data_IF_481610309058
#
_entry.id   IF_481610309058
#
_cell.length_a   1.000
_cell.length_b   1.000
_cell.length_c   1.000
_cell.angle_alpha   90.00
_cell.angle_beta   90.00
_cell.angle_gamma   90.00
#
_symmetry.space_group_name_H-M   'P 1'
#
loop_
_entity.id
_entity.type
_entity.pdbx_description
1 polymer ?
#
# COMPACT_ATOMS: atom_id res chain seq x y z
N UNK A 1 -6.63 -12.78 25.53
CA UNK A 1 -6.26 -12.48 23.63
C UNK A 1 -7.73 -11.39 23.25
N UNK A 2 -7.47 -10.35 23.45
CA UNK A 2 -8.61 -9.20 22.98
C UNK A 2 -8.75 -9.41 21.17
N UNK A 3 -9.69 -9.97 21.17
CA UNK A 3 -10.32 -10.20 19.65
C UNK A 3 -10.39 -8.96 18.75
N UNK A 4 -9.56 -8.01 19.03
CA UNK A 4 -10.20 -6.73 18.67
C UNK A 4 -10.55 -6.76 16.99
N UNK A 5 -11.28 -6.01 16.68
CA UNK A 5 -11.83 -5.75 15.17
C UNK A 5 -10.56 -5.44 14.02
N UNK A 6 -11.17 -6.34 12.81
CA UNK A 6 -9.83 -5.75 11.83
C UNK A 6 -10.18 -4.76 11.05
N UNK A 7 -9.84 -3.78 10.73
CA UNK A 7 -10.90 -3.11 9.59
C UNK A 7 -10.01 -2.97 8.35
N UNK A 8 -11.12 -2.93 7.60
CA UNK A 8 -10.52 -2.98 6.74
C UNK A 8 -10.93 -1.77 5.11
N UNK A 9 -9.86 -1.87 4.49
CA UNK A 9 -9.58 -0.98 3.00
C UNK A 9 -9.31 -1.52 1.73
N UNK A 10 -9.59 -0.72 1.57
CA UNK A 10 -9.20 -1.40 -0.49
C UNK A 10 -8.26 -0.92 -1.23
N UNK A 11 -7.31 -0.96 -1.71
CA UNK A 11 -6.41 -0.27 -2.56
C UNK A 11 -7.10 -0.60 -4.20
N UNK A 12 -7.15 1.14 -4.57
CA UNK A 12 -7.42 1.11 -6.29
C UNK A 12 -6.66 1.08 -7.17
N UNK A 13 -6.69 0.95 -8.07
CA UNK A 13 -6.03 1.28 -9.40
C UNK A 13 -6.26 2.65 -9.54
N UNK A 14 -4.98 4.17 -10.36
CA UNK A 14 -5.82 4.95 -10.71
C UNK A 14 -5.37 4.85 -12.56
N UNK A 15 -5.52 3.51 -12.69
CA UNK A 15 -5.53 3.40 -14.33
C UNK A 15 -6.77 3.86 -14.78
N UNK A 16 -6.88 4.34 -16.45
CA UNK A 16 -8.15 4.42 -16.99
C UNK A 16 -8.99 3.14 -16.94
N UNK A 17 -10.08 3.35 -17.44
CA UNK A 17 -11.34 4.29 -17.24
C UNK A 17 -11.55 4.83 -15.72
N UNK A 18 -11.79 5.92 -15.99
CA UNK A 18 -12.51 6.95 -14.81
C UNK A 18 -13.43 6.18 -14.16
N UNK A 19 -15.19 5.32 -14.77
CA UNK A 19 -15.98 4.76 -14.69
C UNK A 19 -15.62 3.57 -13.49
N UNK A 20 -14.30 2.83 -13.38
CA UNK A 20 -13.83 1.54 -12.83
C UNK A 20 -13.40 2.30 -11.41
N UNK A 21 -12.35 3.48 -11.10
CA UNK A 21 -12.19 4.28 -9.80
C UNK A 21 -13.58 4.47 -8.82
N UNK A 22 -14.87 4.80 -9.81
CA UNK A 22 -16.23 4.78 -9.32
C UNK A 22 -16.76 4.00 -8.52
N UNK A 23 -16.87 3.03 -9.74
CA UNK A 23 -17.58 1.39 -9.21
C UNK A 23 -16.77 0.86 -7.94
N UNK A 24 -15.55 0.66 -7.83
CA UNK A 24 -14.31 0.31 -6.83
C UNK A 24 -14.74 1.25 -5.59
N UNK A 25 -14.89 2.31 -5.19
CA UNK A 25 -15.37 3.31 -4.56
C UNK A 25 -16.58 3.49 -4.07
N UNK A 26 -18.24 2.98 -4.98
CA UNK A 26 -19.18 2.32 -4.56
C UNK A 26 -19.22 1.45 -4.25
N UNK A 27 -18.54 0.63 -4.40
CA UNK A 27 -18.27 -0.82 -3.76
C UNK A 27 -17.72 -0.91 -2.56
N UNK A 28 -16.92 -0.28 -2.28
CA UNK A 28 -16.28 0.01 -0.53
C UNK A 28 -17.33 0.61 0.21
N UNK A 29 -18.34 1.56 -0.19
CA UNK A 29 -19.10 2.81 0.78
C UNK A 29 -20.33 1.74 0.56
N UNK A 30 -20.64 0.78 -0.20
CA UNK A 30 -21.99 -0.28 -0.04
C UNK A 30 -21.16 -1.14 1.12
N UNK A 31 -19.55 -1.79 1.19
CA UNK A 31 -19.29 -2.72 2.16
C UNK A 31 -19.07 -2.13 2.87
N UNK A 32 -18.93 -0.76 3.46
CA UNK A 32 -18.93 -0.22 4.62
C UNK A 32 -17.50 -0.34 5.19
N UNK A 33 -16.46 -0.11 4.20
CA UNK A 33 -14.60 -0.76 4.28
C UNK A 33 -14.44 0.45 4.82
N UNK A 34 -13.25 0.78 5.90
CA UNK A 34 -12.92 1.48 6.33
C UNK A 34 -12.09 2.88 5.37
N UNK A 35 -11.26 2.44 4.28
CA UNK A 35 -10.62 3.69 3.92
C UNK A 35 -10.35 2.81 2.33
N UNK A 36 -10.52 3.87 0.98
CA UNK A 36 -9.69 3.40 0.29
C UNK A 36 -8.25 4.17 -0.26
N UNK A 37 -7.59 4.13 -0.62
CA UNK A 37 -6.09 4.15 -1.04
C UNK A 37 -6.05 3.79 -2.48
N UNK A 38 -5.36 5.08 -3.03
CA UNK A 38 -4.94 5.24 -4.41
C UNK A 38 -3.51 5.26 -4.34
N UNK A 39 -2.86 4.41 -5.69
CA UNK A 39 -1.64 4.64 -5.90
C UNK A 39 -1.08 5.64 -6.63
N UNK A 40 0.11 6.02 -5.92
CA UNK A 40 0.75 7.39 -6.92
C UNK A 40 2.03 7.06 -7.82
N UNK A 41 1.81 6.65 -8.69
CA UNK A 41 3.12 5.72 -9.70
C UNK A 41 2.55 6.53 -11.41
N UNK A 42 3.65 6.51 -11.40
CA UNK A 42 3.74 6.80 -13.12
C UNK A 42 3.26 6.14 -14.10
N UNK A 43 5.03 4.95 -13.58
CA UNK A 43 4.75 3.66 -14.62
C UNK A 43 4.32 2.54 -13.28
N UNK A 44 4.20 1.07 -13.94
CA UNK A 44 3.59 0.23 -13.13
C UNK A 44 4.54 -1.15 -13.24
N UNK A 45 5.28 -2.07 -12.17
CA UNK A 45 5.91 -2.93 -12.02
C UNK A 45 5.77 -3.60 -13.39
N UNK A 46 5.04 -3.94 -14.26
CA UNK A 46 4.51 -4.70 -15.54
C UNK A 46 5.80 -3.86 -16.88
N UNK A 47 6.60 -4.32 -17.09
CA UNK A 47 7.34 -4.24 -18.14
C UNK A 47 6.37 -4.03 -19.59
N UNK A 48 6.51 -3.27 -20.52
CA UNK A 48 5.57 -2.81 -21.60
C UNK A 48 6.14 -3.98 -22.56
N UNK A 49 7.07 -4.44 -22.80
CA UNK A 49 7.89 -5.11 -23.47
C UNK A 49 6.93 -6.76 -23.33
N UNK A 50 6.17 -7.01 -22.03
CA UNK A 50 5.39 -8.01 -21.91
C UNK A 50 3.72 -7.98 -21.83
N UNK A 51 3.63 -7.03 -21.90
CA UNK A 51 2.28 -6.38 -21.98
C UNK A 51 1.29 -6.26 -23.04
N UNK A 52 1.35 -7.76 -23.27
CA UNK A 52 0.26 -8.69 -24.43
C UNK A 52 -1.40 -9.13 -23.75
N UNK A 53 -1.99 -9.79 -24.55
CA UNK A 53 -3.13 -10.70 -24.25
C UNK A 53 -2.42 -11.62 -23.62
N UNK A 54 -1.13 -12.56 -23.76
CA UNK A 54 -1.03 -13.64 -22.92
C UNK A 54 -0.88 -13.69 -21.53
N UNK A 55 -0.15 -12.49 -21.44
CA UNK A 55 -0.01 -11.79 -20.05
C UNK A 55 -1.51 -11.56 -19.14
N UNK A 56 -2.17 -10.71 -20.10
CA UNK A 56 -3.41 -10.45 -19.33
C UNK A 56 -4.29 -9.77 -20.29
N UNK A 57 -5.49 -10.05 -19.81
CA UNK A 57 -6.97 -9.60 -20.61
C UNK A 57 -6.96 -8.02 -20.62
N UNK A 58 -6.22 -8.15 -19.70
CA UNK A 58 -6.19 -6.19 -19.43
C UNK A 58 -5.68 -5.11 -21.00
N UNK A 59 -4.67 -6.17 -20.92
CA UNK A 59 -3.51 -5.59 -22.20
C UNK A 59 -4.54 -5.40 -23.72
N UNK A 60 -5.78 -6.31 -23.48
CA UNK A 60 -6.64 -5.61 -24.91
C UNK A 60 -7.61 -4.65 -25.02
N UNK A 61 -7.73 -4.17 -23.77
CA UNK A 61 -8.43 -2.90 -23.48
C UNK A 61 -7.75 -1.47 -22.60
N UNK A 62 -6.56 -1.43 -22.61
CA UNK A 62 -5.30 -0.35 -22.20
C UNK A 62 -4.00 -0.81 -23.13
N UNK A 63 -4.11 0.50 -23.71
CA UNK A 63 -2.60 0.63 -24.83
C UNK A 63 -1.54 0.26 -23.97
N UNK A 64 -1.71 0.98 -22.22
CA UNK A 64 -0.20 0.76 -21.37
C UNK A 64 -0.23 0.27 -20.80
N UNK A 65 0.54 -0.47 -19.98
CA UNK A 65 0.54 -0.91 -18.77
C UNK A 65 0.50 0.43 -17.17
N UNK A 66 0.97 1.49 -18.35
CA UNK A 66 1.84 2.87 -17.42
C UNK A 66 0.22 3.83 -17.69
N UNK A 67 -0.35 3.79 -17.73
CA UNK A 67 -1.58 5.03 -17.85
C UNK A 67 -2.07 5.14 -16.39
N UNK A 68 -1.58 6.50 -15.72
CA UNK A 68 -2.14 6.45 -14.17
C UNK A 68 -2.65 7.77 -14.55
N UNK A 69 -3.49 8.09 -13.57
CA UNK A 69 -3.66 9.19 -13.51
C UNK A 69 -3.25 10.13 -12.14
N UNK A 70 -2.73 11.02 -11.93
CA UNK A 70 -2.38 12.01 -10.89
C UNK A 70 -3.61 11.79 -9.32
N UNK A 71 -3.31 11.07 -8.44
CA UNK A 71 -3.17 10.83 -7.19
C UNK A 71 -4.19 12.04 -6.55
N UNK A 72 -3.72 13.04 -6.59
CA UNK A 72 -4.40 14.11 -5.81
C UNK A 72 -5.17 14.43 -6.86
N UNK A 73 -5.46 14.72 -7.66
CA UNK A 73 -6.46 14.94 -8.92
C UNK A 73 -7.82 13.89 -8.35
N UNK A 74 -7.63 12.78 -8.54
CA UNK A 74 -8.11 11.99 -8.85
C UNK A 74 -8.78 11.89 -6.74
N UNK A 75 -8.43 11.83 -6.24
CA UNK A 75 -8.15 11.80 -4.77
C UNK A 75 -10.00 13.17 -4.44
N UNK A 76 -9.09 14.23 -5.20
CA UNK A 76 -10.06 15.29 -4.92
C UNK A 76 -11.51 15.13 -6.04
N UNK A 77 -11.57 14.66 -7.19
CA UNK A 77 -12.49 14.00 -8.27
C UNK A 77 -13.64 12.99 -6.52
N UNK A 78 -12.59 12.23 -5.91
CA UNK A 78 -13.85 10.87 -5.45
C UNK A 78 -14.26 12.00 -3.56
N UNK A 79 -13.72 12.18 -3.64
CA UNK A 79 -13.93 13.30 -2.09
C UNK A 79 -15.53 13.47 -1.92
N UNK A 80 -16.40 13.91 -3.24
CA UNK A 80 -17.65 14.39 -2.95
C UNK A 80 -18.43 12.85 -2.47
N UNK A 81 -18.17 12.00 -3.43
CA UNK A 81 -18.67 10.88 -3.28
C UNK A 81 -17.83 9.57 -2.10
N UNK A 82 -17.09 9.72 -1.66
CA UNK A 82 -16.39 9.23 -0.04
C UNK A 82 -17.18 8.69 0.91
N UNK A 83 -18.33 9.66 1.12
CA UNK A 83 -19.19 9.58 2.25
C UNK A 83 -18.24 9.25 3.11
N UNK A 84 -18.43 8.49 4.03
CA UNK A 84 -18.27 7.96 5.27
C UNK A 84 -15.94 7.09 5.36
N UNK A 85 -15.95 6.72 4.01
CA UNK A 85 -15.09 6.36 3.35
C UNK A 85 -13.09 7.15 3.85
N UNK A 86 -12.55 6.98 4.84
CA UNK A 86 -11.47 7.75 4.64
C UNK A 86 -10.63 7.75 3.17
N UNK A 87 -10.50 8.71 2.89
CA UNK A 87 -10.15 8.45 1.48
C UNK A 87 -8.18 8.60 1.80
N UNK A 88 -7.26 8.31 0.75
CA UNK A 88 -6.02 8.36 1.22
C UNK A 88 -4.79 7.90 -0.01
N UNK A 89 -4.05 7.88 -0.11
CA UNK A 89 -2.58 7.44 -1.24
C UNK A 89 -1.63 6.50 -0.29
N UNK A 90 -1.09 5.18 -1.00
CA UNK A 90 -1.08 4.13 -0.45
C UNK A 90 0.65 3.51 -1.74
N UNK A 91 1.36 4.12 -1.32
CA UNK A 91 1.96 5.30 -0.64
C UNK A 91 2.23 6.33 -1.99
N UNK A 92 2.94 7.39 -1.23
CA UNK A 92 3.62 8.60 -2.26
C UNK A 92 4.71 9.05 -2.05
N UNK A 93 5.76 10.11 -2.22
CA UNK A 93 6.99 9.62 -1.97
C UNK A 93 7.32 11.41 -1.90
N UNK A 94 8.61 11.96 -1.30
CA UNK A 94 8.66 13.76 -1.51
C UNK A 94 10.27 13.75 -2.28
N UNK A 95 9.97 13.06 -3.47
CA UNK A 95 11.13 13.62 -4.68
C UNK A 95 10.52 14.02 -5.38
N UNK A 96 9.23 13.41 -6.44
CA UNK A 96 8.75 13.81 -7.37
C UNK A 96 7.86 15.63 -6.87
N UNK A 97 7.44 15.51 -5.47
CA UNK A 97 6.55 16.63 -5.13
C UNK A 97 6.86 17.15 -3.98
N UNK A 98 7.03 18.12 -3.46
CA UNK A 98 7.93 19.12 -2.52
C UNK A 98 6.77 18.75 -1.56
N UNK A 99 7.28 18.50 -0.13
CA UNK A 99 6.31 18.12 0.79
C UNK A 99 5.47 19.06 1.83
N UNK A 100 5.66 20.53 1.24
CA UNK A 100 4.65 21.68 1.34
C UNK A 100 3.45 21.12 0.36
N UNK A 101 3.66 20.75 -0.48
CA UNK A 101 2.78 20.64 -1.72
C UNK A 101 1.57 19.47 -1.34
N UNK A 102 2.81 18.20 -0.89
CA UNK A 102 1.36 17.14 -0.11
C UNK A 102 0.84 17.66 1.37
N UNK A 103 1.52 18.42 1.76
CA UNK A 103 0.67 18.87 2.51
C UNK A 103 -0.71 19.95 2.51
N UNK A 104 -0.27 20.41 1.82
CA UNK A 104 -1.23 21.32 1.41
C UNK A 104 -2.92 20.60 0.76
N UNK A 105 -2.48 19.74 -0.26
CA UNK A 105 -3.33 18.92 -1.05
C UNK A 105 -3.39 17.86 0.46
N UNK A 106 -3.15 17.18 1.05
CA UNK A 106 -4.02 16.66 2.08
C UNK A 106 -4.96 17.67 3.47
N UNK A 107 -4.02 18.85 3.54
CA UNK A 107 -5.03 19.46 4.60
C UNK A 107 -6.37 20.62 3.24
N UNK A 108 -6.50 20.09 1.96
CA UNK A 108 -7.53 20.18 0.88
C UNK A 108 -8.52 19.26 1.18
N UNK A 109 -7.86 18.21 1.13
CA UNK A 109 -8.76 16.87 0.62
C UNK A 109 -9.00 16.34 2.09
N UNK A 110 -9.14 16.95 3.64
CA UNK A 110 -9.97 17.46 5.04
C UNK A 110 -10.75 17.97 4.95
N UNK A 111 -10.71 19.26 3.98
CA UNK A 111 -11.93 20.09 3.89
C UNK A 111 -13.02 19.09 3.09
N UNK A 112 -12.66 18.56 1.95
CA UNK A 112 -13.49 18.07 1.05
C UNK A 112 -14.23 16.42 1.67
N UNK A 113 -13.87 15.73 2.51
CA UNK A 113 -14.04 14.79 3.26
C UNK A 113 -14.74 14.58 4.19
N UNK A 114 -15.61 13.65 5.03
CA UNK A 114 -15.94 13.87 6.47
C UNK A 114 -15.10 13.33 7.48
N UNK A 115 -13.77 12.40 6.71
CA UNK A 115 -13.00 11.71 7.68
C UNK A 115 -11.52 12.14 7.54
N UNK A 116 -10.72 12.04 8.42
CA UNK A 116 -9.37 12.45 8.23
C UNK A 116 -8.56 12.08 7.09
N UNK A 117 -7.85 12.18 6.41
CA UNK A 117 -7.98 11.23 4.96
C UNK A 117 -6.47 10.89 5.35
N UNK A 118 -5.84 9.73 4.46
CA UNK A 118 -4.36 9.03 4.76
C UNK A 118 -3.48 9.60 3.75
N UNK A 119 -2.60 9.81 4.39
CA UNK A 119 -1.17 10.14 3.44
C UNK A 119 -0.23 8.68 3.85
N UNK A 120 -0.22 8.11 3.38
CA UNK A 120 0.33 6.55 2.92
C UNK A 120 1.72 7.45 2.10
N UNK A 121 2.86 7.03 3.03
CA UNK A 121 4.48 7.94 2.27
C UNK A 121 5.34 6.99 2.55
N UNK A 122 6.14 6.75 1.24
CA UNK A 122 7.52 6.19 1.97
C UNK A 122 8.55 6.56 1.17
N UNK A 123 9.63 6.03 1.14
CA UNK A 123 10.60 6.56 0.47
C UNK A 123 11.20 6.33 -1.13
N UNK A 124 10.42 5.91 -2.02
CA UNK A 124 10.06 6.31 -3.31
C UNK A 124 10.41 4.71 -3.88
N UNK A 125 10.10 5.07 -4.93
CA UNK A 125 10.45 3.40 -5.73
C UNK A 125 11.37 4.22 -7.06
N UNK A 126 12.62 3.79 -7.47
CA UNK A 126 13.50 4.44 -8.40
C UNK A 126 12.62 4.31 -9.75
N UNK A 127 11.95 3.40 -10.30
CA UNK A 127 11.04 3.21 -11.59
C UNK A 127 10.24 4.46 -11.72
N UNK A 128 9.63 5.45 -10.63
CA UNK A 128 9.11 6.41 -10.63
C UNK A 128 9.90 7.96 -10.58
N UNK A 129 11.38 7.65 -10.51
CA UNK A 129 11.63 8.99 -9.79
C UNK A 129 13.08 9.01 -11.50
N UNK A 130 14.20 7.58 -11.57
CA UNK A 130 15.03 7.91 -12.22
C UNK A 130 15.13 8.22 -13.69
N UNK A 131 14.10 7.28 -14.48
CA UNK A 131 13.48 7.52 -15.89
C UNK A 131 13.04 9.34 -16.14
N UNK A 132 12.77 9.51 -15.06
CA UNK A 132 11.97 10.98 -14.86
C UNK A 132 12.90 12.26 -14.65
N UNK A 133 14.36 12.11 -14.42
CA UNK A 133 15.46 12.40 -14.74
C UNK A 133 15.70 13.55 -13.01
N UNK A 134 15.10 12.56 -12.02
CA UNK A 134 14.70 13.06 -10.12
C UNK A 134 15.91 12.06 -9.78
N UNK A 135 16.62 12.94 -9.00
CA UNK A 135 17.96 12.41 -8.16
C UNK A 135 17.45 11.36 -7.10
N UNK A 136 17.42 9.95 -7.41
CA UNK A 136 16.92 8.97 -6.04
C UNK A 136 17.98 8.66 -4.92
N UNK A 137 18.87 9.56 -4.85
CA UNK A 137 19.83 9.43 -4.04
C UNK A 137 19.51 9.73 -2.42
N UNK A 138 19.78 9.14 -1.45
CA UNK A 138 19.74 9.39 -0.02
C UNK A 138 17.84 9.23 0.66
N UNK A 139 17.14 8.44 -0.44
CA UNK A 139 15.48 8.50 -0.09
C UNK A 139 15.07 8.37 0.79
N UNK A 140 15.30 7.65 2.05
CA UNK A 140 15.51 7.48 3.62
C UNK A 140 15.41 8.85 4.17
N UNK A 141 16.87 9.75 4.17
CA UNK A 141 16.88 10.72 4.43
C UNK A 141 16.19 11.62 4.03
N UNK A 142 15.87 12.17 2.46
CA UNK A 142 14.89 12.92 2.21
C UNK A 142 13.18 12.94 2.25
N UNK A 143 13.19 11.24 2.95
CA UNK A 143 11.60 11.08 3.43
C UNK A 143 11.55 11.91 4.82
N UNK A 144 12.84 11.63 5.86
CA UNK A 144 12.96 12.16 6.69
C UNK A 144 12.83 13.75 7.60
N UNK A 145 12.99 14.32 6.94
CA UNK A 145 12.92 15.48 5.98
C UNK A 145 11.70 16.07 5.51
N UNK A 146 11.27 15.62 5.03
CA UNK A 146 9.69 15.54 4.37
C UNK A 146 8.57 15.49 5.79
N UNK A 147 8.57 13.96 6.12
CA UNK A 147 7.95 14.03 7.54
C UNK A 147 7.89 15.67 8.21
N UNK A 148 8.87 15.84 8.67
CA UNK A 148 9.58 16.48 9.31
C UNK A 148 8.47 17.73 8.91
N UNK A 149 9.07 18.43 7.88
CA UNK A 149 7.82 19.66 7.30
C UNK A 149 6.93 19.22 6.88
N UNK A 150 6.26 18.13 6.76
CA UNK A 150 4.57 17.94 6.97
C UNK A 150 3.96 18.03 7.49
N UNK A 151 4.81 17.67 9.08
CA UNK A 151 3.93 17.82 10.60
C UNK A 151 3.99 18.93 10.72
N UNK A 152 5.00 19.93 10.29
CA UNK A 152 5.16 21.62 10.76
C UNK A 152 3.89 21.91 9.93
N UNK A 153 3.87 21.35 8.72
CA UNK A 153 2.56 22.28 7.98
C UNK A 153 1.27 21.79 8.13
N UNK A 154 1.44 20.58 8.69
CA UNK A 154 -0.26 20.49 9.32
C UNK A 154 -0.14 20.74 10.58
N UNK A 155 0.92 21.47 11.77
CA UNK A 155 0.59 22.01 13.17
C UNK A 155 0.95 23.58 13.02
N UNK A 156 1.30 24.25 12.43
CA UNK A 156 1.43 25.32 12.09
C UNK A 156 0.67 26.44 12.42
N UNK A 157 0.83 27.00 13.39
CA UNK A 157 0.33 28.41 13.81
C UNK A 157 1.43 29.67 13.85
N UNK A 158 1.28 29.88 12.29
CA UNK A 158 2.30 30.96 12.16
C UNK A 158 3.76 30.60 10.97
N UNK A 159 4.57 31.66 10.73
CA UNK A 159 6.06 31.06 10.19
C UNK A 159 6.32 29.71 10.22
N UNK A 160 6.86 29.26 9.02
CA UNK A 160 7.57 28.15 9.53
C UNK A 160 8.78 27.87 8.69
N UNK A 161 10.26 27.80 9.56
CA UNK A 161 11.90 27.88 9.07
C UNK A 161 11.65 26.19 9.32
N UNK A 162 12.35 26.02 8.60
CA UNK A 162 13.30 24.75 8.81
C UNK A 162 14.51 24.74 7.80
N UNK A 163 15.35 23.90 8.42
CA UNK A 163 16.74 23.57 7.51
C UNK A 163 17.24 22.48 7.85
N UNK A 164 17.10 21.68 6.25
CA UNK A 164 17.71 20.41 5.94
C UNK A 164 18.64 20.31 5.10
N UNK A 165 19.07 19.18 4.30
CA UNK A 165 19.75 18.90 3.09
C UNK A 165 18.97 18.91 1.99
N UNK A 166 17.99 18.48 2.22
CA UNK A 166 17.00 18.58 1.43
C UNK A 166 16.28 19.17 0.98
N UNK A 167 15.72 19.61 2.07
CA UNK A 167 14.44 20.90 2.33
C UNK A 167 14.79 22.06 2.72
N UNK A 168 14.48 23.43 2.31
CA UNK A 168 14.97 24.78 3.19
C UNK A 168 13.51 25.09 3.11
N UNK A 169 13.01 25.52 4.39
CA UNK A 169 11.72 26.74 4.60
C UNK A 169 12.10 27.91 5.38
N UNK A 170 12.01 29.33 4.14
CA UNK A 170 12.06 30.46 5.18
C UNK A 170 10.97 31.21 5.58
N UNK A 171 10.65 31.29 6.96
CA UNK A 171 9.73 32.07 7.03
C UNK A 171 8.22 31.61 6.35
N UNK A 172 7.60 30.36 5.46
CA UNK A 172 7.05 30.08 5.04
C UNK A 172 5.79 30.11 5.65
N UNK A 173 4.42 30.13 5.24
CA UNK A 173 3.05 30.66 5.62
C UNK A 173 2.59 29.41 4.91
N UNK A 174 1.86 28.30 5.89
CA UNK A 174 0.67 27.40 5.93
C UNK A 174 -0.30 27.64 6.55
N UNK A 175 -1.38 29.00 6.21
CA UNK A 175 -2.74 29.05 7.23
C UNK A 175 -3.67 28.16 7.09
N UNK A 176 -3.97 27.23 5.94
CA UNK A 176 -4.80 26.18 5.93
C UNK A 176 -4.67 25.23 6.80
N UNK A 177 -5.86 25.59 7.99
CA UNK A 177 -6.17 24.25 8.70
C UNK A 177 -7.08 23.33 9.09
N UNK A 178 -6.74 22.07 9.36
CA UNK A 178 -7.56 21.29 8.98
C UNK A 178 -8.76 21.39 10.07
N UNK A 179 -9.80 20.70 9.15
CA UNK A 179 -11.22 20.58 10.35
C UNK A 179 -11.05 19.77 11.81
N UNK A 180 -11.67 20.42 12.42
CA UNK A 180 -11.68 19.33 13.74
C UNK A 180 -11.82 18.49 13.69
N UNK A 181 -10.83 17.27 14.33
CA UNK A 181 -11.08 16.09 14.15
C UNK A 181 -10.77 15.21 12.74
N UNK A 182 -10.17 16.73 11.66
CA UNK A 182 -9.63 16.00 10.76
C UNK A 182 -8.40 15.93 9.93
N UNK A 183 -7.24 16.19 11.10
CA UNK A 183 -6.19 16.30 10.48
C UNK A 183 -5.16 15.28 10.28
N UNK A 184 -4.83 15.18 8.74
CA UNK A 184 -4.65 13.85 7.64
C UNK A 184 -4.02 12.98 8.49
N UNK A 185 -3.91 11.87 8.57
CA UNK A 185 -2.99 11.22 9.11
C UNK A 185 -1.80 10.75 8.05
N UNK A 186 -0.63 10.67 8.87
CA UNK A 186 1.03 10.22 8.34
C UNK A 186 1.14 8.21 8.35
N UNK A 187 0.87 7.76 7.55
CA UNK A 187 1.25 6.41 7.20
C UNK A 187 2.35 5.95 6.81
N UNK A 188 3.73 5.66 7.49
CA UNK A 188 4.91 5.29 6.63
C UNK A 188 5.17 4.04 6.34
N UNK A 189 5.00 3.74 5.52
CA UNK A 189 5.38 2.48 4.52
C UNK A 189 7.03 2.39 4.34
N UNK A 190 7.46 1.24 4.47
CA UNK A 190 8.87 0.71 4.94
C UNK A 190 9.04 -0.37 5.89
N UNK A 191 10.17 -1.37 6.13
CA UNK A 191 10.43 -2.29 6.60
C UNK A 191 11.45 -2.03 7.45
N UNK A 192 12.77 -1.61 6.75
CA UNK A 192 14.37 -1.49 7.55
C UNK A 192 14.30 -0.78 8.67
N UNK A 193 15.60 -0.61 9.33
CA UNK A 193 15.46 -0.60 10.91
C UNK A 193 14.93 1.22 10.87
N UNK A 194 15.74 1.79 10.02
CA UNK A 194 15.59 3.29 9.58
C UNK A 194 13.77 3.71 9.68
N UNK A 195 13.48 2.86 8.83
CA UNK A 195 11.85 3.32 8.37
C UNK A 195 10.83 3.56 9.37
N UNK A 196 11.44 1.69 10.24
CA UNK A 196 10.47 1.70 11.34
C UNK A 196 10.76 2.58 12.38
N UNK A 197 11.90 3.30 12.78
CA UNK A 197 11.74 4.25 13.44
C UNK A 197 11.52 5.77 12.43
N UNK A 198 11.55 6.17 11.69
CA UNK A 198 10.48 7.49 11.17
C UNK A 198 8.92 7.08 11.18
N UNK A 199 8.62 5.19 10.84
CA UNK A 199 7.43 5.21 11.33
C UNK A 199 6.94 5.80 12.54
N UNK A 200 7.46 5.07 13.77
CA UNK A 200 7.71 5.87 15.28
C UNK A 200 7.42 6.92 15.50
N UNK A 201 8.92 7.91 15.01
CA UNK A 201 9.00 9.57 15.49
C UNK A 201 7.53 10.33 14.79
N UNK A 202 7.09 9.96 13.36
CA UNK A 202 6.80 10.82 12.83
C UNK A 202 5.03 10.20 12.43
N UNK A 203 4.87 8.91 12.14
CA UNK A 203 3.88 8.43 11.85
C UNK A 203 2.28 8.42 12.76
N UNK A 204 1.46 8.87 11.94
CA UNK A 204 0.53 8.20 12.90
C UNK A 204 -0.22 6.71 12.55
N UNK A 205 0.66 5.78 11.71
CA UNK A 205 0.14 4.70 11.00
C UNK A 205 1.62 4.18 10.68
N UNK A 206 1.71 2.71 10.45
CA UNK A 206 3.10 1.91 10.23
C UNK A 206 2.23 1.22 9.23
N UNK A 207 2.82 1.64 7.55
CA UNK A 207 2.24 0.18 6.73
C UNK A 207 2.57 -0.38 5.78
N UNK A 208 3.44 -1.11 6.02
CA UNK A 208 4.05 -2.32 5.34
C UNK A 208 3.34 -3.27 4.28
N UNK A 209 3.97 -3.04 3.19
CA UNK A 209 3.60 -4.54 2.57
C UNK A 209 5.02 -5.89 1.84
N UNK A 210 5.66 -5.45 2.66
CA UNK A 210 6.53 -6.80 2.29
C UNK A 210 7.02 -8.16 3.84
N UNK A 211 6.02 -7.56 4.32
CA UNK A 211 6.11 -8.26 6.09
C UNK A 211 5.70 -10.38 5.69
N UNK A 212 5.97 -10.71 6.08
CA UNK A 212 5.48 -12.32 4.96
C UNK A 212 5.02 -12.79 6.41
N UNK A 213 5.38 -12.95 7.67
CA UNK A 213 4.44 -13.66 8.71
C UNK A 213 4.52 -12.68 9.83
N UNK A 214 3.16 -12.77 10.56
CA UNK A 214 2.70 -12.87 12.13
C UNK A 214 4.04 -12.15 12.67
N UNK A 215 4.79 -13.28 12.85
CA UNK A 215 5.85 -12.95 14.15
C UNK A 215 6.38 -11.88 13.48
N UNK A 216 6.79 -11.84 12.37
CA UNK A 216 7.82 -10.77 11.83
C UNK A 216 6.93 -9.53 11.98
N UNK A 217 5.43 -9.38 11.47
CA UNK A 217 4.75 -8.23 11.63
C UNK A 217 5.26 -7.86 13.58
N UNK A 218 4.78 -8.62 14.22
CA UNK A 218 4.65 -8.06 15.65
C UNK A 218 6.67 -7.64 16.06
N UNK A 219 7.41 -8.20 15.65
CA UNK A 219 8.63 -7.96 15.68
C UNK A 219 9.14 -6.24 15.70
N UNK A 220 8.63 -6.10 14.20
CA UNK A 220 8.57 -4.86 13.68
C UNK A 220 7.93 -4.00 14.07
N UNK A 221 6.73 -3.97 14.28
CA UNK A 221 5.40 -3.45 15.42
C UNK A 221 5.95 -2.90 16.84
N UNK A 222 6.52 -4.08 17.59
CA UNK A 222 7.21 -3.72 18.88
C UNK A 222 8.54 -2.49 18.30
N UNK A 223 9.44 -2.85 17.40
CA UNK A 223 10.51 -1.17 16.85
C UNK A 223 9.77 -0.72 16.73
N UNK A 224 8.64 -0.48 16.22
CA UNK A 224 8.58 1.16 15.80
C UNK A 224 7.62 1.68 17.21
N UNK A 225 6.53 0.98 18.28
CA UNK A 225 6.41 1.54 18.91
C UNK A 225 7.29 1.91 20.28
N UNK A 226 8.35 1.50 20.34
CA UNK A 226 9.57 1.80 20.77
C UNK A 226 9.94 3.12 20.43
N UNK A 227 10.47 3.17 19.84
CA UNK A 227 10.77 4.23 18.52
C UNK A 227 10.14 5.49 18.78
N UNK A 228 8.60 4.94 18.94
CA UNK A 228 7.67 6.32 19.55
C UNK A 228 7.61 6.53 20.73
N UNK A 229 7.88 5.80 21.67
CA UNK A 229 7.96 5.98 22.95
C UNK A 229 9.63 6.92 23.08
N UNK A 230 11.04 6.78 22.59
CA UNK A 230 11.76 7.16 22.54
C UNK A 230 11.98 8.74 21.81
N UNK A 231 10.59 8.94 21.25
CA UNK A 231 10.09 9.96 20.85
C UNK A 231 9.15 10.89 21.68
N UNK A 232 8.68 10.64 22.80
CA UNK A 232 7.59 11.34 23.35
C UNK A 232 6.46 11.25 23.49
N UNK A 233 6.43 10.17 21.90
CA UNK A 233 5.05 10.02 21.49
C UNK A 233 4.26 8.63 22.43
N UNK A 234 2.55 8.75 22.35
CA UNK A 234 1.86 7.04 22.72
C UNK A 234 2.10 6.73 21.32
N UNK A 235 2.61 5.46 21.84
CA UNK A 235 2.77 4.57 21.19
C UNK A 235 1.63 3.60 20.51
N UNK A 236 0.50 3.69 21.56
CA UNK A 236 -1.00 2.91 20.89
C UNK A 236 -1.89 3.72 20.41
N UNK A 237 -1.16 5.39 20.20
CA UNK A 237 -2.02 6.20 18.88
C UNK A 237 -1.69 5.38 17.60
N UNK A 238 -0.45 4.78 17.10
CA UNK A 238 -0.03 4.55 15.98
C UNK A 238 -0.83 3.58 15.58
N UNK A 239 -1.39 3.76 14.08
CA UNK A 239 -2.52 2.53 13.57
C UNK A 239 -1.39 1.68 12.98
N UNK A 240 -1.69 0.25 13.89
CA UNK A 240 -0.70 -0.53 12.87
C UNK A 240 -1.17 -1.22 11.67
N UNK A 241 -1.08 -1.00 10.46
CA UNK A 241 -1.56 -1.00 9.23
C UNK A 241 -0.77 -2.18 8.06
N UNK A 242 -1.50 -2.73 7.26
CA UNK A 242 -0.61 -3.97 6.88
C UNK A 242 -1.31 -3.68 5.02
N UNK A 243 -0.94 -3.25 4.24
CA UNK A 243 -0.90 -3.55 2.62
C UNK A 243 -0.87 -4.82 2.51
N UNK A 244 -1.97 -5.54 1.53
CA UNK A 244 -1.75 -6.75 0.97
C UNK A 244 -2.39 -7.21 -0.76
N UNK A 245 -1.70 -7.57 -1.25
CA UNK A 245 -1.85 -8.16 -2.46
C UNK A 245 -2.56 -9.87 -2.35
N UNK A 246 -3.94 -9.66 -2.69
CA UNK A 246 -4.79 -10.79 -2.63
C UNK A 246 -4.88 -11.51 -3.98
N UNK A 247 -4.63 -12.88 -3.93
CA UNK A 247 -5.10 -13.97 -5.00
C UNK A 247 -6.60 -14.87 -4.69
N UNK A 248 -7.96 -14.30 -4.92
CA UNK A 248 -8.79 -14.79 -4.04
C UNK A 248 -9.94 -16.01 -4.75
N UNK A 249 -9.46 -17.00 -4.97
CA UNK A 249 -10.83 -18.23 -5.90
C UNK A 249 -11.86 -18.47 -4.83
N UNK A 250 -13.07 -19.10 -5.47
CA UNK A 250 -13.94 -19.48 -5.14
C UNK A 250 -13.52 -20.70 -4.37
N UNK A 251 -12.92 -21.76 -4.49
CA UNK A 251 -12.18 -22.85 -4.15
C UNK A 251 -10.32 -22.51 -3.98
N UNK A 252 -10.13 -23.18 -3.23
CA UNK A 252 -8.75 -23.52 -3.11
C UNK A 252 -7.63 -23.43 -4.29
N UNK A 253 -8.33 -24.83 -5.17
CA UNK A 253 -8.06 -25.22 -6.50
C UNK A 253 -7.82 -24.00 -7.45
N UNK A 254 -9.04 -23.15 -7.49
CA UNK A 254 -8.87 -21.82 -8.61
C UNK A 254 -7.98 -20.67 -8.09
N UNK A 255 -8.00 -20.62 -6.55
CA UNK A 255 -6.67 -19.41 -6.37
C UNK A 255 -5.53 -20.12 -6.71
N UNK A 256 -5.14 -21.00 -6.42
CA UNK A 256 -3.72 -22.06 -6.63
C UNK A 256 -3.67 -21.91 -7.94
N UNK A 257 -4.24 -21.94 -9.24
CA UNK A 257 -4.32 -22.03 -10.21
C UNK A 257 -4.11 -20.69 -11.07
N UNK A 258 -4.59 -19.84 -10.18
CA UNK A 258 -4.06 -18.15 -10.26
C UNK A 258 -2.79 -17.58 -10.37
N UNK A 259 -1.89 -18.24 -9.30
CA UNK A 259 -0.60 -18.12 -8.94
C UNK A 259 0.11 -18.81 -10.14
N UNK A 260 -0.19 -19.75 -10.77
CA UNK A 260 0.76 -20.09 -12.10
C UNK A 260 0.45 -19.63 -12.72
N UNK A 261 -0.39 -18.36 -13.20
CA UNK A 261 -0.26 -17.46 -14.40
C UNK A 261 0.70 -16.41 -14.52
N UNK A 262 1.30 -16.28 -15.92
CA UNK A 262 2.43 -15.23 -15.72
C UNK A 262 2.08 -14.18 -15.30
N UNK A 263 0.67 -13.43 -15.06
CA UNK A 263 0.38 -12.09 -14.67
C UNK A 263 0.46 -12.21 -13.57
N UNK A 264 0.10 -13.34 -11.99
CA UNK A 264 0.38 -13.22 -11.16
C UNK A 264 1.64 -13.82 -10.12
N UNK A 265 2.69 -14.87 -11.05
CA UNK A 265 3.89 -14.95 -11.08
C UNK A 265 4.78 -13.61 -11.72
N UNK A 266 4.73 -12.81 -12.10
CA UNK A 266 4.65 -11.35 -12.04
C UNK A 266 5.24 -10.89 -11.26
N UNK A 267 4.61 -10.70 -9.87
CA UNK A 267 4.17 -10.74 -9.00
C UNK A 267 5.20 -10.87 -7.87
N UNK A 268 5.77 -12.11 -7.79
CA UNK A 268 6.94 -12.95 -7.43
C UNK A 268 8.18 -12.03 -7.46
N UNK A 269 8.57 -11.48 -8.51
CA UNK A 269 9.40 -10.66 -8.96
C UNK A 269 9.54 -9.65 -7.63
N UNK A 270 8.76 -9.03 -7.31
CA UNK A 270 8.42 -7.84 -5.91
C UNK A 270 8.69 -8.48 -4.57
N UNK A 271 9.01 -9.42 -4.83
CA UNK A 271 9.36 -10.41 -3.11
C UNK A 271 10.83 -10.20 -3.20
N UNK A 272 11.46 -9.79 -1.50
CA UNK A 272 12.25 -9.47 -1.08
C UNK A 272 13.65 -10.51 -2.18
N UNK A 273 14.87 -10.29 -1.72
CA UNK A 273 15.33 -11.10 -2.17
C UNK A 273 16.09 -12.26 -1.06
N UNK A 274 15.55 -11.95 0.14
CA UNK A 274 15.38 -13.04 1.45
C UNK A 274 14.35 -13.86 1.36
N UNK A 275 13.77 -13.69 0.77
CA UNK A 275 11.95 -14.69 0.83
C UNK A 275 12.44 -15.67 -0.67
N UNK A 276 13.22 -14.76 -1.61
CA UNK A 276 13.84 -15.94 -2.66
C UNK A 276 14.93 -17.16 -1.86
N UNK A 277 15.99 -16.13 -1.32
CA UNK A 277 16.70 -17.62 -0.56
C UNK A 277 16.25 -18.29 0.09
N UNK A 278 14.97 -17.78 1.16
CA UNK A 278 14.31 -18.79 2.07
C UNK A 278 13.50 -19.73 1.60
N UNK A 279 13.04 -19.94 0.41
CA UNK A 279 12.38 -20.55 -1.52
C UNK A 279 13.82 -21.72 -1.64
N UNK A 280 15.20 -21.17 -1.09
CA UNK A 280 16.28 -22.17 -2.17
C UNK A 280 16.58 -21.74 -3.02
N UNK A 281 16.26 -20.68 -3.22
CA UNK A 281 16.52 -19.79 -4.81
C UNK A 281 17.11 -18.23 -5.08
N UNK A 282 18.20 -18.01 -6.03
CA UNK A 282 18.44 -16.81 -5.72
C UNK A 282 17.42 -15.79 -7.11
N UNK A 283 16.91 -14.74 -6.70
CA UNK A 283 16.90 -13.66 -7.72
C UNK A 283 17.16 -13.41 -8.58
N UNK A 284 16.32 -13.57 -10.09
CA UNK A 284 17.18 -13.38 -11.19
C UNK A 284 17.32 -12.43 -11.78
N UNK A 285 17.25 -11.48 -10.78
CA UNK A 285 17.73 -9.98 -11.02
C UNK A 285 18.85 -9.70 -10.77
N UNK A 286 19.41 -10.11 -9.70
CA UNK A 286 20.38 -10.24 -8.27
C UNK A 286 20.41 -11.23 -7.09
N UNK A 287 20.76 -11.13 -6.83
CA UNK A 287 21.33 -11.83 -5.09
C UNK A 287 20.61 -10.93 -4.51
N UNK A 288 21.19 -9.65 -4.40
CA UNK A 288 20.80 -8.55 -3.17
C UNK A 288 19.40 -7.57 -3.79
N UNK A 289 18.69 -7.95 -5.03
CA UNK A 289 17.92 -7.42 -5.43
C UNK A 289 16.77 -6.94 -4.70
N UNK A 290 16.81 -5.65 -4.44
CA UNK A 290 15.41 -4.83 -3.81
C UNK A 290 14.88 -4.25 -5.15
N UNK A 291 13.45 -4.24 -5.30
CA UNK A 291 12.32 -4.15 -6.13
C UNK A 291 12.33 -2.16 -6.22
N UNK A 292 12.52 -1.77 -5.08
CA UNK A 292 12.08 -0.68 -4.97
C UNK A 292 13.13 0.39 -5.30
N UNK A 293 14.46 -0.33 -4.81
CA UNK A 293 15.56 0.38 -4.96
C UNK A 293 16.43 0.11 -6.55
N UNK A 294 15.87 -1.14 -6.98
CA UNK A 294 16.76 -2.02 -8.67
C UNK A 294 15.87 -2.03 -9.74
N UNK A 295 14.74 -2.33 -9.19
CA UNK A 295 13.45 -2.32 -10.58
C UNK A 295 13.08 -0.97 -11.43
N UNK A 296 13.30 -1.03 -12.29
CA UNK A 296 12.63 -0.42 -13.62
C UNK A 296 12.34 -0.73 -14.92
N UNK A 297 10.97 -0.95 -14.86
CA UNK A 297 10.69 -2.40 -15.60
C UNK A 297 10.99 -1.95 -17.02
N UNK A 298 10.65 -1.25 -18.09
CA UNK A 298 10.91 -1.09 -19.37
C UNK A 298 12.68 -0.87 -19.48
N UNK A 299 13.51 -1.01 -18.76
CA UNK A 299 14.92 -1.33 -18.83
C UNK A 299 15.37 -2.90 -19.27
N UNK A 300 14.51 -3.45 -18.59
CA UNK A 300 14.25 -4.87 -19.07
C UNK A 300 13.49 -5.80 -20.38
N UNK A 301 14.24 -6.16 -21.19
CA UNK A 301 13.83 -6.37 -22.52
C UNK A 301 13.04 -8.01 -22.09
N UNK A 302 12.22 -8.54 -23.13
CA UNK A 302 10.92 -9.27 -23.13
C UNK A 302 11.59 -10.33 -22.55
N UNK A 303 12.71 -11.01 -23.12
CA UNK A 303 13.45 -12.77 -23.05
C UNK A 303 13.91 -12.53 -21.76
N UNK A 304 14.47 -11.78 -20.95
CA UNK A 304 15.21 -11.85 -19.48
C UNK A 304 13.73 -11.62 -18.73
N UNK A 305 12.45 -10.99 -18.93
CA UNK A 305 11.12 -10.81 -17.60
C UNK A 305 10.41 -12.04 -17.93
N UNK A 306 10.62 -12.77 -18.94
CA UNK A 306 9.78 -14.06 -19.24
C UNK A 306 10.92 -15.36 -18.66
N UNK A 307 12.04 -14.89 -18.49
CA UNK A 307 13.08 -16.42 -17.99
C UNK A 307 12.77 -15.80 -16.30
N UNK A 308 12.60 -14.44 -16.15
CA UNK A 308 12.49 -13.94 -14.66
C UNK A 308 11.29 -14.95 -14.15
N UNK A 309 10.19 -14.59 -14.43
CA UNK A 309 9.09 -14.87 -14.47
C UNK A 309 8.63 -16.50 -14.47
N UNK A 310 9.14 -17.42 -14.92
CA UNK A 310 9.53 -18.54 -15.30
C UNK A 310 10.11 -19.14 -13.77
N UNK A 311 11.30 -18.63 -13.47
CA UNK A 311 12.24 -18.96 -12.45
C UNK A 311 11.88 -18.66 -11.21
N UNK A 312 10.82 -18.17 -11.28
CA UNK A 312 9.96 -17.70 -9.80
C UNK A 312 9.66 -19.21 -9.15
N UNK A 313 10.09 -19.07 -7.58
CA UNK A 313 9.54 -20.63 -6.83
C UNK A 313 8.43 -20.52 -6.61
N UNK A 314 7.70 -22.05 -6.50
CA UNK A 314 6.44 -22.08 -6.16
C UNK A 314 6.18 -21.43 -4.38
N UNK A 315 7.63 -21.62 -3.62
CA UNK A 315 7.06 -21.42 -2.51
C UNK A 315 7.47 -19.61 -2.27
N UNK A 316 7.75 -19.30 -3.22
CA UNK A 316 7.83 -17.83 -3.33
C UNK A 316 6.31 -17.09 -3.32
N UNK A 317 5.73 -17.78 -4.24
CA UNK A 317 3.75 -17.55 -3.95
C UNK A 317 3.12 -17.55 -3.17
N UNK A 318 3.62 -19.04 -2.65
CA UNK A 318 2.72 -19.92 -1.62
C UNK A 318 3.03 -19.23 0.10
N UNK A 319 4.33 -18.77 0.38
CA UNK A 319 4.85 -18.34 1.87
C UNK A 319 5.06 -16.75 1.80
N UNK A 320 5.46 -16.64 0.39
CA UNK A 320 5.97 -14.99 0.29
C UNK A 320 4.71 -14.04 1.04
N UNK A 321 4.51 -13.09 0.49
CA UNK A 321 4.25 -11.94 0.77
C UNK A 321 2.47 -11.94 0.24
N UNK A 322 2.48 -12.50 -0.92
CA UNK A 322 1.49 -12.40 -1.51
C UNK A 322 0.11 -13.42 -0.16
N UNK A 323 -1.21 -12.38 0.11
CA UNK A 323 -2.23 -13.51 0.29
C UNK A 323 -2.94 -14.03 -0.51
N UNK A 324 -3.22 -15.95 -0.80
CA UNK A 324 -3.80 -16.55 -1.72
C UNK A 324 -4.80 -17.62 -0.89
N UNK A 325 -5.57 -17.62 -1.68
CA UNK A 325 -7.01 -18.95 -0.79
C UNK A 325 -8.02 -18.21 -1.24
N UNK A 326 -9.10 -19.25 -0.49
CA UNK A 326 -10.82 -18.62 -0.60
C UNK A 326 -10.76 -17.73 0.45
N UNK A 327 -11.89 -17.14 0.22
CA UNK A 327 -12.11 -16.14 1.80
C UNK A 327 -12.31 -16.12 2.76
N UNK A 328 -12.49 -17.75 2.95
CA UNK A 328 -12.09 -18.49 4.62
C UNK A 328 -10.98 -18.01 4.69
N UNK A 329 -9.92 -18.95 4.02
CA UNK A 329 -8.66 -19.02 4.15
C UNK A 329 -7.88 -17.62 4.33
N UNK A 330 -8.01 -16.56 3.83
CA UNK A 330 -7.73 -15.52 3.43
C UNK A 330 -7.90 -14.25 5.31
N UNK A 331 -9.23 -14.74 5.42
CA UNK A 331 -9.42 -14.21 6.70
C UNK A 331 -8.78 -15.15 7.80
N UNK A 332 -8.44 -16.03 7.87
CA UNK A 332 -7.67 -17.09 9.18
C UNK A 332 -6.55 -16.60 8.89
N UNK A 333 -5.58 -16.45 7.75
CA UNK A 333 -4.35 -15.60 7.63
C UNK A 333 -4.31 -14.00 8.36
N UNK A 334 -5.35 -13.21 7.80
CA UNK A 334 -5.66 -12.07 8.69
C UNK A 334 -5.61 -12.03 10.10
N UNK A 335 -6.19 -12.94 10.33
CA UNK A 335 -6.54 -13.30 11.47
C UNK A 335 -5.36 -13.14 12.37
N UNK A 336 -4.49 -14.43 12.11
CA UNK A 336 -3.24 -14.64 12.82
C UNK A 336 -2.32 -13.10 12.56
N UNK A 337 -2.22 -12.28 11.57
CA UNK A 337 -1.93 -10.78 11.61
C UNK A 337 -2.72 -10.03 12.83
N UNK A 338 -3.67 -10.24 12.96
CA UNK A 338 -4.81 -9.68 13.91
C UNK A 338 -4.06 -9.67 15.19
N UNK A 339 -3.49 -10.78 15.51
CA UNK A 339 -3.69 -11.49 16.93
C UNK A 339 -1.74 -10.87 17.13
N UNK A 340 -1.04 -11.01 15.74
CA UNK A 340 0.51 -10.23 16.00
C UNK A 340 0.19 -8.58 16.14
N UNK A 341 -1.19 -7.39 16.51
CA UNK A 341 -1.09 -6.64 16.54
C UNK A 341 -1.60 -5.56 15.49
N UNK A 342 -2.03 -6.43 13.88
CA UNK A 342 -2.12 -5.22 13.26
C UNK A 342 -3.86 -5.40 13.32
N UNK A 343 -4.37 -4.19 13.26
CA UNK A 343 -5.62 -3.26 13.48
C UNK A 343 -6.21 -3.05 11.77
N UNK A 344 -5.66 -2.84 10.99
CA UNK A 344 -6.03 -2.25 9.95
C UNK A 344 -5.36 -2.83 8.71
N UNK A 345 -6.04 -3.33 7.50
CA UNK A 345 -5.07 -4.01 6.47
C UNK A 345 -5.85 -3.18 5.39
N UNK A 346 -5.69 -2.84 4.44
CA UNK A 346 -5.60 -1.94 3.15
C UNK A 346 -5.25 -3.79 2.21
N UNK A 347 -6.92 -4.20 1.52
CA UNK A 347 -6.44 -5.18 0.68
C UNK A 347 -6.03 -4.61 -0.86
N UNK A 348 -5.51 -5.39 -2.00
CA UNK A 348 -5.23 -5.27 -3.45
C UNK A 348 -5.54 -6.59 -3.88
N UNK A 349 -7.16 -6.66 -4.60
CA UNK A 349 -7.43 -8.00 -5.22
C UNK A 349 -6.84 -7.85 -6.29
N UNK A 350 -5.34 -8.48 -6.67
CA UNK A 350 -4.99 -8.95 -7.93
C UNK A 350 -5.33 -10.06 -8.67
N UNK A 351 -6.04 -10.79 -8.28
CA UNK A 351 -7.39 -11.56 -9.09
C UNK A 351 -7.48 -11.15 -10.53
N UNK A 352 -8.12 -10.21 -10.72
CA UNK A 352 -8.49 -9.13 -11.70
C UNK A 352 -7.08 -9.24 -13.13
N UNK A 353 -6.27 -9.60 -12.50
CA UNK A 353 -5.30 -9.41 -13.94
C UNK A 353 -5.43 -11.14 -14.55
N UNK A 354 -5.69 -12.07 -14.02
CA UNK A 354 -6.17 -12.85 -14.61
C UNK A 354 -7.34 -13.17 -16.05
N UNK A 355 -8.22 -12.45 -15.11
CA UNK A 355 -9.86 -12.72 -15.79
C UNK A 355 -10.71 -11.53 -15.37
N UNK A 356 -12.01 -11.25 -16.01
CA UNK A 356 -12.82 -10.51 -15.71
C UNK A 356 -14.08 -11.02 -14.41
N UNK A 357 -14.07 -12.75 -14.81
CA UNK A 357 -14.67 -13.05 -13.87
C UNK A 357 -14.30 -13.39 -12.59
N UNK A 358 -12.79 -13.37 -12.46
CA UNK A 358 -11.72 -13.37 -11.28
C UNK A 358 -11.73 -11.71 -10.45
N UNK A 359 -11.41 -10.68 -11.40
CA UNK A 359 -12.06 -9.16 -10.72
C UNK A 359 -13.31 -9.17 -10.17
N UNK A 360 -14.39 -9.73 -10.69
CA UNK A 360 -15.82 -9.83 -10.15
C UNK A 360 -15.70 -10.32 -8.61
N UNK A 361 -15.29 -11.44 -9.28
CA UNK A 361 -15.25 -12.52 -7.33
C UNK A 361 -14.43 -11.97 -6.70
N UNK A 362 -13.12 -11.59 -6.91
CA UNK A 362 -12.16 -10.63 -5.57
C UNK A 362 -12.47 -9.91 -5.45
N UNK A 363 -13.21 -9.18 -5.44
CA UNK A 363 -13.89 -7.65 -5.32
C UNK A 363 -15.20 -8.43 -3.89
N UNK A 364 -15.87 -9.05 -4.73
CA UNK A 364 -16.88 -9.72 -3.62
C UNK A 364 -16.66 -10.20 -2.79
N UNK A 365 -15.31 -10.90 -2.75
CA UNK A 365 -14.59 -11.58 -1.72
C UNK A 365 -14.36 -10.85 -0.81
N UNK A 366 -13.40 -9.59 -1.56
CA UNK A 366 -13.02 -8.60 -0.34
C UNK A 366 -14.18 -8.09 0.49
N UNK A 367 -15.80 -7.98 0.15
CA UNK A 367 -16.47 -7.70 1.14
C UNK A 367 -16.61 -8.82 1.97
N UNK A 368 -16.73 -9.56 1.46
CA UNK A 368 -16.62 -10.89 2.11
C UNK A 368 -16.17 -11.03 3.65
N UNK A 369 -14.36 -10.54 3.21
CA UNK A 369 -13.49 -10.54 4.17
C UNK A 369 -13.88 -9.50 5.13
N UNK A 370 -13.73 -8.87 4.52
CA UNK A 370 -14.41 -7.45 5.70
C UNK A 370 -15.43 -7.28 6.65
N UNK A 371 -16.56 -8.04 6.43
CA UNK A 371 -17.58 -8.73 7.32
C UNK A 371 -17.22 -9.44 8.24
N UNK A 372 -16.50 -10.61 7.68
CA UNK A 372 -15.60 -11.67 8.89
C UNK A 372 -15.10 -10.94 9.50
N UNK A 373 -14.21 -9.74 9.36
CA UNK A 373 -13.27 -9.30 10.27
C UNK A 373 -13.84 -8.31 10.73
N UNK A 374 -14.87 -7.68 10.47
CA UNK A 374 -15.09 -6.32 11.38
C UNK A 374 -16.05 -7.42 12.45
N UNK A 375 -16.80 -8.23 12.10
CA UNK A 375 -17.74 -9.43 13.46
C UNK A 375 -17.12 -9.48 14.30
N UNK A 376 -17.34 -8.99 15.27
CA UNK A 376 -17.10 -10.00 17.05
C UNK A 376 -17.69 -11.35 17.02
N UNK A 377 -16.44 -12.22 17.22
CA UNK A 377 -17.14 -13.48 17.40
C UNK A 377 -17.95 -13.30 18.84
N UNK A 378 -19.38 -13.54 18.54
CA UNK A 378 -20.41 -13.80 19.39
C UNK A 378 -19.63 -14.93 20.37
N UNK A 379 -19.43 -14.96 21.52
CA UNK A 379 -19.04 -16.12 22.38
C UNK A 379 -20.56 -16.70 22.26
N UNK A 380 -20.82 -18.00 21.32
CA UNK A 380 -21.60 -18.63 21.63
C UNK A 380 -21.23 -19.18 22.63
N UNK A 381 -22.13 -19.04 24.24
CA UNK A 381 -22.16 -19.74 24.88
C UNK A 381 -22.72 -21.05 24.73
N UNK A 382 -22.42 -22.43 25.03
CA UNK A 382 -23.31 -23.67 24.87
C UNK A 382 -24.83 -23.78 25.16
N UNK A 383 -26.02 -23.57 24.17
CA UNK A 383 -27.33 -23.21 25.21
C UNK A 383 -26.93 -24.75 26.04
N UNK A 384 -27.19 -24.88 27.13
CA UNK A 384 -27.19 -26.32 27.51
C UNK A 384 -28.76 -26.96 27.47
#
# INVERSE_FOLDING_TARGET
MTNSAISVGLQIGTQPPLSGARVLLLAARVARLESVMLIDHFQSGVPRAIWNKDLTWLAAQDQSPHEFYDYQVLLGYLASRAGRLRLGVGVTEAIRRHPVLIAQAMLTLSHLTRRAPILGIGAGERMNIDPYGLDFSEPVTRLEEALQVIRLCLSARGPITFSGKHFRLDRATMDLEAPRGRVPQIWVGGHGPRMLRLAGRYGDGWYPVSVVSPQEYAAKLAAVRAAAAEAGRDAELITPALHRFAVIGATEREARAMLDTKAIRLLGLAAPADVWRQAGAVHPLGAHFDTLVDFVPDRHGRRAIEQAIAAVPDAVMTEGPLLWGTSRQVVAKLRAFGDAGMRHVVLAPVSGLVSRRAARYGLWATVRIARSLTSRRGHGAPRG
#
